data_IF_191137611207
#
_entry.id   IF_191137611207
#
_cell.length_a   1.000
_cell.length_b   1.000
_cell.length_c   1.000
_cell.angle_alpha   90.00
_cell.angle_beta   90.00
_cell.angle_gamma   90.00
#
_symmetry.space_group_name_H-M   'P 1'
#
loop_
_entity.id
_entity.type
_entity.pdbx_description
1 polymer ?
#
# COMPACT_ATOMS: atom_id res chain seq x y z
N UNK A 1 -26.11 1.74 13.93
CA UNK A 1 -24.92 2.68 13.26
C UNK A 1 -25.19 1.73 11.54
N UNK A 2 -25.91 2.37 11.15
CA UNK A 2 -25.03 1.63 9.24
C UNK A 2 -23.96 1.97 8.88
N UNK A 3 -22.91 0.89 8.65
CA UNK A 3 -21.67 0.64 8.40
C UNK A 3 -21.70 1.09 7.50
N UNK A 4 -20.56 1.35 6.83
CA UNK A 4 -19.93 1.64 5.25
C UNK A 4 -20.13 -0.16 4.80
N UNK A 5 -20.73 -0.59 4.16
CA UNK A 5 -21.19 -1.94 2.95
C UNK A 5 -20.22 -1.60 1.99
N UNK A 6 -19.66 -2.80 1.67
CA UNK A 6 -19.66 -2.71 -0.01
C UNK A 6 -20.13 -2.86 -0.98
N UNK A 7 -20.07 -2.18 -1.85
CA UNK A 7 -20.90 -1.54 -2.96
C UNK A 7 -20.29 -1.73 -4.49
N UNK A 8 -20.55 -1.38 -5.39
CA UNK A 8 -19.55 -1.07 -6.77
C UNK A 8 -18.66 -0.30 -6.80
N UNK A 9 -18.86 1.00 -5.70
CA UNK A 9 -17.64 2.32 -5.60
C UNK A 9 -17.11 1.63 -4.32
N UNK A 10 -16.88 1.22 -3.60
CA UNK A 10 -16.22 0.65 -2.71
C UNK A 10 -16.37 -0.57 -2.07
N UNK A 11 -15.26 -1.52 -2.30
CA UNK A 11 -15.18 -2.77 -2.57
C UNK A 11 -14.34 -3.71 -0.82
N UNK A 12 -14.60 -4.49 -0.80
CA UNK A 12 -13.89 -5.51 0.41
C UNK A 12 -12.77 -6.16 -0.11
N UNK A 13 -11.52 -6.24 0.51
CA UNK A 13 -10.35 -7.01 0.18
C UNK A 13 -10.86 -8.17 0.45
N UNK A 14 -9.60 -9.20 0.30
CA UNK A 14 -10.15 -10.88 0.09
C UNK A 14 -10.20 -11.01 1.53
N UNK A 15 -9.46 -10.20 2.44
CA UNK A 15 -9.51 -10.45 3.94
C UNK A 15 -10.88 -9.61 5.14
N UNK A 16 -11.56 -8.90 4.44
CA UNK A 16 -12.76 -8.31 4.84
C UNK A 16 -13.74 -9.51 5.52
N UNK A 17 -13.61 -10.51 5.21
CA UNK A 17 -14.59 -11.43 6.10
C UNK A 17 -13.89 -11.61 7.51
N UNK A 18 -12.62 -11.84 7.68
CA UNK A 18 -11.59 -12.80 8.55
C UNK A 18 -11.68 -10.81 9.60
N UNK A 19 -11.22 -9.99 8.64
CA UNK A 19 -11.05 -8.42 9.76
C UNK A 19 -12.70 -8.39 10.33
N UNK A 20 -14.00 -8.61 9.60
CA UNK A 20 -15.00 -8.64 10.69
C UNK A 20 -14.96 -9.75 11.07
N UNK A 21 -15.10 -10.61 11.43
CA UNK A 21 -15.00 -11.71 12.40
C UNK A 21 -13.84 -11.14 13.34
N UNK A 22 -12.87 -10.86 13.04
CA UNK A 22 -11.85 -10.39 14.33
C UNK A 22 -12.53 -9.09 15.29
N UNK A 23 -13.21 -8.18 14.82
CA UNK A 23 -13.97 -7.60 15.33
C UNK A 23 -13.74 -6.22 15.27
N UNK A 24 -13.71 -5.90 13.57
CA UNK A 24 -13.58 -4.21 13.78
C UNK A 24 -14.61 -3.89 13.78
N UNK A 25 -14.77 -2.24 14.48
CA UNK A 25 -15.40 -1.57 14.55
C UNK A 25 -16.06 -0.50 13.51
N UNK A 26 -15.27 0.15 12.87
CA UNK A 26 -14.92 1.17 12.35
C UNK A 26 -14.53 0.49 10.63
N UNK A 27 -14.58 1.40 9.50
CA UNK A 27 -13.94 1.32 8.66
C UNK A 27 -13.93 2.58 7.72
N UNK A 28 -12.45 2.49 7.32
CA UNK A 28 -12.70 4.08 6.27
C UNK A 28 -12.49 3.51 4.89
N UNK A 29 -12.54 4.24 3.95
CA UNK A 29 -11.79 4.23 2.68
C UNK A 29 -10.84 4.22 2.08
N UNK A 30 -9.73 3.19 1.59
CA UNK A 30 -9.14 3.93 1.04
C UNK A 30 -8.65 3.03 -0.86
N UNK A 31 -8.12 4.01 -1.49
CA UNK A 31 -8.66 3.03 -2.95
C UNK A 31 -9.79 2.12 -3.31
N UNK A 32 -10.54 3.19 -2.96
CA UNK A 32 -12.08 2.35 -3.16
C UNK A 32 -12.44 1.21 -2.36
N UNK A 33 -11.67 0.85 -1.61
CA UNK A 33 -11.71 -0.67 -0.37
C UNK A 33 -11.80 0.02 1.15
N UNK A 34 -12.83 -1.05 1.55
CA UNK A 34 -12.49 -1.07 3.38
C UNK A 34 -11.42 -1.06 3.52
N UNK A 35 -11.00 -0.01 4.74
CA UNK A 35 -10.00 -0.51 5.12
C UNK A 35 -10.19 -0.35 6.61
N UNK A 36 -9.84 -0.92 7.81
CA UNK A 36 -10.39 -0.95 8.96
C UNK A 36 -9.61 -0.28 9.55
N UNK A 37 -10.78 0.69 10.70
CA UNK A 37 -9.64 1.75 11.57
C UNK A 37 -9.19 1.67 12.53
N UNK A 38 -10.23 0.67 13.40
CA UNK A 38 -10.08 0.27 14.44
C UNK A 38 -10.86 -1.15 15.46
N UNK A 39 -10.52 -1.75 16.08
CA UNK A 39 -11.16 -2.98 16.79
C UNK A 39 -11.68 -2.98 18.19
N UNK A 40 -11.00 -2.44 19.22
CA UNK A 40 -11.60 -1.80 20.67
C UNK A 40 -11.96 -0.60 20.27
N UNK A 41 -10.87 0.30 20.63
CA UNK A 41 -10.40 1.99 20.38
C UNK A 41 -9.50 2.44 19.88
N UNK A 42 -9.37 3.29 19.62
CA UNK A 42 -7.99 4.02 19.35
C UNK A 42 -7.31 4.29 19.83
N UNK A 43 -7.77 4.26 21.38
CA UNK A 43 -6.81 4.90 22.65
C UNK A 43 -5.76 2.90 22.94
N UNK A 44 -6.57 2.17 23.01
CA UNK A 44 -6.82 0.70 23.15
C UNK A 44 -5.00 0.11 22.24
N UNK A 45 -5.92 0.29 20.61
CA UNK A 45 -5.42 -0.32 19.91
C UNK A 45 -4.07 0.50 19.19
N UNK A 46 -4.17 1.73 19.99
CA UNK A 46 -2.50 2.48 19.83
C UNK A 46 -1.67 1.79 20.94
N UNK A 47 -1.93 1.79 22.43
CA UNK A 47 -1.34 1.22 23.15
C UNK A 47 -0.89 -0.08 22.86
N UNK A 48 -2.11 -1.18 22.71
CA UNK A 48 -1.46 -2.53 21.65
C UNK A 48 -0.04 -2.17 21.28
N UNK A 49 -0.46 -1.76 20.44
CA UNK A 49 0.59 -1.37 19.19
C UNK A 49 2.14 -0.84 19.84
N UNK A 50 1.89 -0.40 20.63
CA UNK A 50 3.29 -0.22 21.03
C UNK A 50 4.06 -1.28 21.91
N UNK A 51 3.01 -2.29 22.47
CA UNK A 51 3.25 -3.44 23.61
C UNK A 51 3.58 -4.27 23.24
N UNK A 52 2.66 -4.52 21.75
CA UNK A 52 2.32 -6.14 21.03
C UNK A 52 2.37 -6.02 19.67
N UNK A 53 2.63 -7.43 19.20
CA UNK A 53 2.58 -7.41 17.94
C UNK A 53 1.01 -7.30 17.15
N UNK A 54 1.00 -6.63 16.25
CA UNK A 54 -0.43 -6.50 15.20
C UNK A 54 -0.24 -6.90 14.21
N UNK A 55 -1.26 -7.63 13.49
CA UNK A 55 -1.63 -7.97 11.56
C UNK A 55 -2.63 -6.60 11.56
N UNK A 56 -2.37 -6.31 10.59
CA UNK A 56 -2.78 -4.98 9.39
C UNK A 56 -3.25 -6.02 8.42
N UNK A 57 -3.96 -5.65 7.75
CA UNK A 57 -4.66 -6.23 6.68
C UNK A 57 -4.83 -4.75 5.57
N UNK A 58 -4.04 -4.64 4.72
CA UNK A 58 -3.21 -3.94 3.82
C UNK A 58 -3.45 -4.08 2.46
N UNK A 59 -4.05 -4.99 1.92
CA UNK A 59 -4.44 -5.62 0.74
C UNK A 59 -5.17 -4.18 -0.43
N UNK A 60 -5.62 -2.91 0.30
CA UNK A 60 -6.14 -2.10 0.12
C UNK A 60 -5.04 -1.33 -0.97
N UNK A 61 -3.82 -1.47 -0.52
CA UNK A 61 -2.81 -0.80 -1.62
C UNK A 61 -2.66 -2.25 -3.05
N UNK A 62 -2.87 -1.89 -3.42
CA UNK A 62 -2.26 -1.85 -5.07
C UNK A 62 -1.34 -2.33 -5.49
N UNK A 63 -0.76 -3.30 -5.83
CA UNK A 63 0.72 -3.92 -6.66
C UNK A 63 1.09 -3.70 -8.10
N UNK A 64 1.86 -3.08 -8.76
CA UNK A 64 2.22 -2.85 -9.96
C UNK A 64 3.53 -2.91 -10.06
N UNK A 65 3.42 -3.73 -11.28
CA UNK A 65 4.58 -4.53 -11.32
C UNK A 65 5.49 -3.86 -12.91
N UNK A 66 6.55 -3.01 -12.67
CA UNK A 66 7.04 -2.26 -13.69
C UNK A 66 8.43 -3.31 -14.37
N UNK A 67 8.31 -3.64 -15.33
CA UNK A 67 8.94 -4.44 -16.27
C UNK A 67 9.75 -4.04 -17.53
N UNK A 68 10.84 -4.35 -18.15
CA UNK A 68 11.33 -3.88 -18.81
C UNK A 68 12.95 -2.93 -19.19
N UNK A 69 13.19 -3.01 -20.25
CA UNK A 69 14.76 -2.38 -20.02
C UNK A 69 14.62 -0.87 -19.64
N UNK A 70 13.45 0.17 -20.05
CA UNK A 70 13.23 1.29 -19.53
C UNK A 70 12.39 1.18 -18.29
N UNK A 71 12.55 0.39 -17.64
CA UNK A 71 11.37 0.38 -16.03
C UNK A 71 12.24 1.83 -15.45
N UNK A 72 13.55 1.22 -15.12
CA UNK A 72 14.38 2.17 -13.98
C UNK A 72 14.13 3.96 -14.52
N UNK A 73 14.18 3.93 -16.28
CA UNK A 73 13.99 5.57 -16.54
C UNK A 73 12.43 6.06 -16.00
N UNK A 74 11.62 5.05 -16.54
CA UNK A 74 9.72 5.63 -15.83
C UNK A 74 10.35 5.73 -14.76
N UNK A 75 10.34 4.56 -13.96
CA UNK A 75 10.45 5.32 -11.97
C UNK A 75 11.11 6.81 -11.74
N UNK A 76 12.23 7.10 -12.87
CA UNK A 76 12.68 7.85 -12.33
C UNK A 76 12.24 9.69 -12.84
N UNK A 77 11.34 9.41 -13.72
CA UNK A 77 10.32 10.23 -14.58
C UNK A 77 9.03 10.37 -13.98
N UNK A 78 8.88 9.85 -12.73
CA UNK A 78 7.32 9.76 -12.32
C UNK A 78 7.51 10.45 -10.48
N UNK A 79 9.00 10.49 -10.41
CA UNK A 79 8.97 10.93 -8.66
C UNK A 79 10.10 11.90 -8.86
N UNK A 80 9.90 12.92 -7.90
CA UNK A 80 11.23 13.70 -7.69
C UNK A 80 12.33 13.22 -6.68
N UNK A 81 12.16 11.78 -6.09
CA UNK A 81 13.23 11.21 -5.78
C UNK A 81 14.10 10.83 -6.53
N UNK A 82 15.39 10.69 -5.82
CA UNK A 82 16.35 9.99 -6.43
C UNK A 82 16.52 8.25 -6.40
N UNK A 83 15.79 7.74 -7.23
CA UNK A 83 15.58 6.46 -7.55
C UNK A 83 17.46 5.62 -8.25
N UNK A 84 18.28 6.71 -8.17
CA UNK A 84 19.81 5.85 -8.57
C UNK A 84 19.92 5.12 -7.22
N UNK A 85 19.95 5.60 -6.03
CA UNK A 85 19.87 5.08 -4.74
C UNK A 85 19.49 4.22 -4.04
N UNK A 86 18.30 3.28 -4.93
CA UNK A 86 17.57 2.74 -4.78
C UNK A 86 18.88 1.35 -4.91
N UNK A 87 18.39 0.28 -3.65
CA UNK A 87 19.31 -1.03 -3.46
C UNK A 87 18.47 -1.85 -3.99
N UNK A 88 18.33 -3.16 -4.46
CA UNK A 88 17.73 -4.56 -4.26
C UNK A 88 17.64 -5.42 -2.72
N UNK A 89 16.04 -5.73 -3.16
CA UNK A 89 15.27 -5.91 -1.69
C UNK A 89 15.07 -4.83 -0.69
N UNK A 90 15.41 -3.74 -1.26
CA UNK A 90 14.90 -2.24 -0.32
C UNK A 90 13.73 -1.59 -0.78
N UNK A 91 12.86 -1.24 0.27
CA UNK A 91 11.68 -0.52 0.32
C UNK A 91 11.89 0.99 -0.06
N UNK A 92 11.36 1.44 -0.60
CA UNK A 92 11.47 3.33 -0.67
C UNK A 92 10.22 4.32 -1.09
N UNK A 93 9.99 4.89 -0.10
CA UNK A 93 8.77 5.94 -0.25
C UNK A 93 8.93 6.75 -2.04
N UNK A 94 8.43 6.58 -2.52
CA UNK A 94 8.38 7.37 -3.66
C UNK A 94 7.02 8.01 -4.27
N UNK A 95 6.99 9.08 -4.17
CA UNK A 95 6.23 10.52 -4.05
C UNK A 95 5.92 10.37 -6.01
N UNK A 96 4.77 10.16 -6.80
CA UNK A 96 4.30 10.07 -8.02
C UNK A 96 3.91 12.01 -7.83
N UNK A 97 4.12 12.80 -8.32
CA UNK A 97 4.00 13.75 -8.80
C UNK A 97 3.30 14.23 -10.16
N UNK A 98 2.36 15.45 -9.99
CA UNK A 98 2.47 15.90 -11.44
C UNK A 98 3.19 16.89 -11.77
N UNK A 99 3.37 17.89 -12.75
CA UNK A 99 4.35 18.71 -13.40
C UNK A 99 3.95 20.34 -12.88
N UNK A 100 3.08 20.36 -11.79
CA UNK A 100 2.88 21.43 -10.62
C UNK A 100 3.28 21.08 -9.52
N UNK A 101 4.23 20.18 -9.20
CA UNK A 101 4.55 19.46 -7.91
C UNK A 101 3.37 18.85 -7.10
N UNK A 102 1.94 18.68 -7.69
CA UNK A 102 0.77 17.95 -6.91
C UNK A 102 1.16 16.37 -6.66
N UNK A 103 0.95 15.65 -5.77
CA UNK A 103 0.87 14.47 -5.44
C UNK A 103 -0.21 14.00 -6.06
N UNK A 104 -0.03 13.12 -7.08
CA UNK A 104 -0.94 11.76 -7.37
C UNK A 104 -1.21 10.45 -7.09
N UNK A 105 -0.25 10.48 -6.34
CA UNK A 105 0.29 9.03 -5.59
C UNK A 105 1.20 9.03 -4.38
N UNK A 106 1.21 7.85 -3.71
CA UNK A 106 2.59 8.02 -2.58
C UNK A 106 3.11 6.28 -2.57
N UNK A 107 3.18 5.47 -3.19
CA UNK A 107 3.32 4.37 -3.39
C UNK A 107 4.86 3.76 -2.27
N UNK A 108 5.00 3.08 -2.33
CA UNK A 108 6.12 1.83 -1.37
C UNK A 108 6.63 1.77 -3.32
N UNK A 109 7.69 1.87 -3.16
CA UNK A 109 8.48 0.92 -4.35
C UNK A 109 9.97 -0.23 -4.15
N UNK A 110 10.08 -1.30 -4.26
CA UNK A 110 10.67 -2.03 -4.09
C UNK A 110 11.52 -2.35 -5.28
N UNK A 111 12.68 -2.50 -5.47
CA UNK A 111 13.50 -2.96 -6.34
C UNK A 111 13.69 -4.68 -6.55
N UNK A 112 12.91 -5.08 -6.99
CA UNK A 112 12.57 -7.14 -6.33
C UNK A 112 13.93 -7.35 -7.40
N UNK A 113 15.23 -8.00 -6.75
CA UNK A 113 15.57 -9.16 -7.37
C UNK A 113 14.79 -10.08 -7.74
N UNK A 114 14.73 -10.24 -9.13
CA UNK A 114 14.35 -11.36 -9.95
C UNK A 114 15.15 -12.16 -10.70
N UNK A 115 14.86 -13.39 -10.10
CA UNK A 115 16.01 -14.84 -11.52
C UNK A 115 14.94 -15.41 -12.56
N UNK A 116 15.31 -15.01 -13.03
CA UNK A 116 16.27 -14.86 -13.68
C UNK A 116 16.15 -13.32 -14.55
N UNK A 117 17.45 -12.24 -14.25
CA UNK A 117 17.74 -11.25 -14.98
C UNK A 117 17.97 -10.73 -16.32
N UNK A 118 17.06 -9.87 -16.78
CA UNK A 118 17.48 -9.65 -18.09
C UNK A 118 18.66 -9.58 -18.57
N UNK A 119 19.76 -9.50 -17.49
CA UNK A 119 21.10 -9.10 -17.66
C UNK A 119 21.78 -10.54 -18.18
N UNK A 120 20.75 -11.82 -17.59
CA UNK A 120 21.40 -13.19 -17.70
C UNK A 120 21.45 -13.58 -19.22
N UNK A 121 20.84 -12.82 -20.26
CA UNK A 121 20.55 -13.36 -21.31
C UNK A 121 21.30 -12.93 -22.21
#
# INVERSE_FOLDING_TARGET
>A
MAGIVPSRRVRGTPFSPGVQAAGAKAYTVYNHMLLPSYFDSYQNDYHHLKKYVQVWDVSVERQVSVKGPDAAKLMRMVSPRDMNKMAEDQCYYMPICDDNGGMLNDPVTCLLYTSPSPRDS
#
